data_IF_690858440574
#
_entry.id   IF_690858440574
#
_cell.length_a   1.000
_cell.length_b   1.000
_cell.length_c   1.000
_cell.angle_alpha   90.00
_cell.angle_beta   90.00
_cell.angle_gamma   90.00
#
_symmetry.space_group_name_H-M   'P 1'
#
loop_
_entity.id
_entity.type
_entity.pdbx_description
1 polymer ?
#
# COMPACT_ATOMS: atom_id res chain seq x y z
N UNK A 1 -51.86 -49.85 -18.56
CA UNK A 1 -51.52 -48.08 -18.76
C UNK A 1 -51.73 -47.67 -17.02
N UNK A 2 -50.47 -47.05 -16.84
CA UNK A 2 -50.86 -46.82 -15.42
C UNK A 2 -49.81 -45.48 -15.16
N UNK A 3 -50.38 -44.31 -16.21
CA UNK A 3 -49.38 -43.50 -16.14
C UNK A 3 -49.57 -42.23 -14.90
N UNK A 4 -48.95 -42.43 -13.83
CA UNK A 4 -49.11 -41.81 -12.74
C UNK A 4 -47.73 -40.75 -12.57
N UNK A 5 -48.11 -39.50 -12.00
CA UNK A 5 -48.21 -38.21 -12.17
C UNK A 5 -46.64 -37.95 -11.79
N UNK A 6 -46.16 -37.63 -12.96
CA UNK A 6 -44.58 -36.83 -13.12
C UNK A 6 -45.07 -35.07 -12.43
N UNK A 7 -45.81 -34.70 -12.23
CA UNK A 7 -46.13 -33.64 -11.84
C UNK A 7 -45.40 -33.01 -10.48
N UNK A 8 -45.25 -33.53 -9.52
CA UNK A 8 -44.41 -33.64 -8.23
C UNK A 8 -43.18 -33.98 -8.46
N UNK A 9 -42.57 -34.57 -9.02
CA UNK A 9 -40.98 -34.39 -9.15
C UNK A 9 -40.50 -33.65 -10.03
N UNK A 10 -41.64 -32.38 -11.05
CA UNK A 10 -40.73 -31.80 -11.46
C UNK A 10 -40.65 -30.25 -10.64
N UNK A 11 -41.96 -30.19 -9.52
CA UNK A 11 -41.90 -28.95 -8.76
C UNK A 11 -40.52 -29.43 -7.56
N UNK A 12 -40.58 -30.53 -7.29
CA UNK A 12 -39.08 -30.33 -6.15
C UNK A 12 -37.72 -30.34 -7.06
N UNK A 13 -37.73 -30.38 -8.65
CA UNK A 13 -37.19 -30.36 -8.93
C UNK A 13 -36.58 -28.60 -9.64
N UNK A 14 -37.86 -28.07 -9.76
CA UNK A 14 -37.52 -26.68 -9.46
C UNK A 14 -36.93 -25.71 -8.38
N UNK A 15 -37.67 -26.63 -7.22
CA UNK A 15 -37.20 -26.24 -5.70
C UNK A 15 -35.63 -25.96 -5.68
N UNK A 16 -35.25 -27.58 -6.16
CA UNK A 16 -34.01 -27.65 -6.14
C UNK A 16 -33.08 -27.07 -6.89
N UNK A 17 -33.47 -26.35 -8.03
CA UNK A 17 -32.97 -25.78 -9.23
C UNK A 17 -32.80 -24.17 -8.30
N UNK A 18 -33.62 -23.79 -7.87
CA UNK A 18 -33.79 -22.73 -7.24
C UNK A 18 -32.97 -22.10 -6.27
N UNK A 19 -32.85 -23.68 -5.17
CA UNK A 19 -31.86 -22.93 -3.98
C UNK A 19 -30.17 -23.63 -4.60
N UNK A 20 -30.31 -24.44 -5.21
CA UNK A 20 -28.71 -23.81 -6.10
C UNK A 20 -28.44 -22.89 -6.93
N UNK A 21 -29.19 -22.20 -7.47
CA UNK A 21 -29.43 -20.75 -7.81
C UNK A 21 -28.77 -20.00 -6.99
N UNK A 22 -29.90 -19.66 -5.76
CA UNK A 22 -29.36 -18.84 -4.70
C UNK A 22 -28.28 -19.18 -3.86
N UNK A 23 -27.61 -20.50 -3.86
CA UNK A 23 -26.41 -20.90 -2.98
C UNK A 23 -25.16 -19.79 -4.15
N UNK A 24 -25.69 -20.53 -5.15
CA UNK A 24 -24.93 -20.25 -6.45
C UNK A 24 -24.37 -18.37 -6.53
N UNK A 25 -25.57 -17.80 -6.44
CA UNK A 25 -25.72 -16.12 -6.22
C UNK A 25 -25.13 -15.69 -4.91
N UNK A 26 -25.42 -16.66 -3.56
CA UNK A 26 -24.34 -16.24 -2.71
C UNK A 26 -22.82 -16.45 -2.36
N UNK A 27 -22.75 -17.48 -2.74
CA UNK A 27 -21.11 -17.76 -3.50
C UNK A 27 -20.60 -17.10 -4.07
N UNK A 28 -21.26 -16.79 -5.25
CA UNK A 28 -20.40 -15.43 -6.19
C UNK A 28 -20.84 -13.84 -5.05
N UNK A 29 -21.25 -13.39 -4.66
CA UNK A 29 -21.12 -11.94 -3.43
C UNK A 29 -20.51 -12.21 -2.64
N UNK A 30 -20.47 -13.63 -1.68
CA UNK A 30 -19.16 -14.09 -0.87
C UNK A 30 -17.86 -13.81 -1.43
N UNK A 31 -17.35 -14.61 -2.95
CA UNK A 31 -16.17 -14.25 -3.73
C UNK A 31 -16.29 -12.51 -4.04
N UNK A 32 -16.65 -11.90 -4.33
CA UNK A 32 -16.74 -10.72 -4.33
C UNK A 32 -16.59 -9.48 -3.34
N UNK A 33 -17.40 -10.28 -2.59
CA UNK A 33 -16.63 -9.36 -1.00
C UNK A 33 -14.93 -9.99 -0.36
N UNK A 34 -15.07 -10.98 -0.96
CA UNK A 34 -13.79 -11.64 -0.34
C UNK A 34 -12.43 -10.86 -1.29
N UNK A 35 -12.40 -10.51 -2.27
CA UNK A 35 -11.65 -10.10 -3.00
C UNK A 35 -11.42 -8.40 -3.42
N UNK A 36 -12.91 -7.83 -3.00
CA UNK A 36 -12.48 -6.90 -2.33
C UNK A 36 -11.92 -6.41 -0.96
N UNK A 37 -12.17 -7.20 0.17
CA UNK A 37 -11.52 -7.22 1.25
C UNK A 37 -10.46 -7.30 1.11
N UNK A 38 -9.58 -8.51 0.32
CA UNK A 38 -7.93 -8.43 -0.18
C UNK A 38 -7.20 -7.25 -0.46
N UNK A 39 -8.31 -6.58 -1.53
CA UNK A 39 -7.35 -5.18 -1.99
C UNK A 39 -7.62 -4.21 -1.37
N UNK A 40 -8.29 -4.25 -0.22
CA UNK A 40 -8.36 -3.06 1.15
C UNK A 40 -7.36 -3.74 1.94
N UNK A 41 -6.78 -4.87 2.03
CA UNK A 41 -6.06 -5.33 3.30
C UNK A 41 -4.58 -5.32 2.25
N UNK A 42 -4.34 -5.10 1.23
CA UNK A 42 -3.30 -5.54 0.23
C UNK A 42 -2.21 -4.33 0.67
N UNK A 43 -0.93 -4.56 1.24
CA UNK A 43 0.47 -4.17 1.78
C UNK A 43 1.12 -4.48 1.35
N UNK A 44 2.05 -3.61 0.51
CA UNK A 44 3.10 -4.09 -0.08
C UNK A 44 4.43 -3.19 0.70
N UNK A 45 5.81 -3.91 0.80
CA UNK A 45 6.92 -3.18 1.85
C UNK A 45 7.55 -2.80 0.63
N UNK A 46 7.64 -1.07 0.54
CA UNK A 46 8.38 -0.44 -0.57
C UNK A 46 10.09 -0.05 0.01
N UNK A 47 10.28 -0.05 1.29
CA UNK A 47 11.41 -0.23 1.48
C UNK A 47 11.73 -0.84 3.17
N UNK A 48 13.12 -1.95 3.52
CA UNK A 48 13.46 -1.58 5.07
C UNK A 48 14.17 -0.41 5.26
N UNK A 49 13.90 -0.08 6.69
CA UNK A 49 14.84 1.39 7.07
C UNK A 49 15.12 0.62 8.67
N UNK A 50 16.89 1.05 8.38
CA UNK A 50 17.44 0.96 9.85
C UNK A 50 17.53 2.58 10.19
N UNK A 51 17.59 2.70 11.78
CA UNK A 51 17.33 3.62 12.07
C UNK A 51 18.52 3.35 13.34
N UNK A 52 19.91 4.32 13.33
CA UNK A 52 20.37 4.59 14.55
C UNK A 52 20.89 5.60 14.66
N UNK A 53 20.76 6.01 16.36
CA UNK A 53 21.30 7.85 16.45
C UNK A 53 22.60 8.01 16.44
N UNK A 54 23.09 8.64 16.12
CA UNK A 54 24.67 9.10 16.23
C UNK A 54 24.86 10.21 16.96
N UNK A 55 23.98 11.16 17.20
CA UNK A 55 24.14 12.06 18.35
C UNK A 55 23.09 12.88 18.94
N UNK A 56 23.07 13.95 19.36
CA UNK A 56 21.88 14.65 19.71
C UNK A 56 21.16 15.14 18.60
N UNK A 57 19.98 14.86 18.66
CA UNK A 57 19.22 14.95 17.30
C UNK A 57 19.60 14.62 15.95
N UNK A 58 20.36 13.90 15.82
CA UNK A 58 21.27 13.19 14.69
C UNK A 58 21.38 11.52 14.91
N UNK A 59 20.61 11.28 13.72
CA UNK A 59 20.69 9.64 13.29
C UNK A 59 20.85 9.37 11.77
N UNK A 60 21.73 8.02 11.54
CA UNK A 60 21.82 7.28 10.73
C UNK A 60 20.56 6.54 10.14
N UNK A 61 19.96 6.54 9.03
CA UNK A 61 19.37 5.95 8.61
C UNK A 61 19.87 4.85 7.50
N UNK A 62 19.85 4.10 6.96
CA UNK A 62 20.53 2.52 6.30
C UNK A 62 18.96 2.13 5.95
N UNK A 63 18.47 2.88 3.91
CA UNK A 63 17.11 2.09 3.53
C UNK A 63 17.67 1.35 2.51
N UNK A 64 17.26 0.13 2.81
CA UNK A 64 16.77 -0.53 1.96
C UNK A 64 15.67 -1.01 1.02
N UNK A 65 16.01 -0.57 -0.61
CA UNK A 65 14.61 -0.68 -1.78
C UNK A 65 14.19 -1.94 -2.14
N UNK A 66 12.77 -2.47 -2.63
CA UNK A 66 12.68 -3.48 -3.41
C UNK A 66 13.39 -3.78 -4.47
N UNK A 67 14.35 -2.97 -5.03
CA UNK A 67 14.90 -3.27 -6.25
C UNK A 67 16.72 -3.15 -5.49
N UNK A 68 16.86 -4.00 -4.62
CA UNK A 68 17.93 -4.34 -3.78
C UNK A 68 18.89 -3.21 -3.65
N UNK A 69 18.96 -1.76 -3.86
CA UNK A 69 19.72 -0.82 -3.61
C UNK A 69 19.41 -0.41 -2.23
N UNK A 70 20.97 -0.27 -1.90
CA UNK A 70 20.95 0.12 -0.25
C UNK A 70 21.20 1.90 -0.26
N UNK A 71 20.80 2.60 0.61
CA UNK A 71 21.72 4.07 0.63
C UNK A 71 21.48 4.43 1.67
N UNK A 72 22.38 4.90 2.45
CA UNK A 72 22.87 5.38 3.55
C UNK A 72 22.83 7.06 3.83
N UNK A 73 22.21 7.40 4.94
CA UNK A 73 22.31 8.98 4.81
C UNK A 73 22.23 8.89 6.43
N UNK A 74 22.52 10.50 6.88
CA UNK A 74 22.50 11.08 8.22
C UNK A 74 22.00 12.12 8.01
N UNK A 75 21.12 12.08 8.99
CA UNK A 75 19.75 12.63 8.90
C UNK A 75 20.10 13.59 10.53
N UNK A 76 19.59 14.93 10.60
CA UNK A 76 19.36 15.89 11.48
C UNK A 76 17.82 15.35 11.93
N UNK A 77 17.64 15.55 13.40
CA UNK A 77 16.02 15.32 13.74
C UNK A 77 15.78 14.27 14.33
N UNK A 78 14.80 13.89 14.80
CA UNK A 78 14.59 13.66 16.23
C UNK A 78 13.70 12.00 15.34
N UNK A 79 13.19 12.54 13.87
CA UNK A 79 12.10 10.98 13.71
C UNK A 79 12.92 10.67 12.01
N UNK A 80 12.87 10.04 11.37
CA UNK A 80 12.61 9.72 10.03
C UNK A 80 11.42 10.05 9.43
N UNK A 81 11.86 10.76 8.17
CA UNK A 81 10.02 10.91 7.31
C UNK A 81 10.36 10.62 6.03
N UNK A 82 9.32 9.73 5.48
CA UNK A 82 9.64 9.11 4.01
C UNK A 82 7.99 9.47 3.64
N UNK A 83 7.62 10.50 1.88
CA UNK A 83 7.23 10.88 1.31
C UNK A 83 7.25 9.86 0.15
N UNK A 84 5.90 9.92 -0.64
CA UNK A 84 5.84 9.56 -1.88
C UNK A 84 4.32 9.67 -2.46
N UNK A 85 4.65 9.34 -3.54
CA UNK A 85 3.33 10.19 -4.74
C UNK A 85 2.50 8.48 -4.78
N UNK A 86 1.63 8.73 -5.50
CA UNK A 86 0.07 7.25 -4.95
C UNK A 86 -0.49 7.37 -6.09
N UNK A 87 -0.57 7.18 -7.09
CA UNK A 87 -1.96 7.36 -8.02
C UNK A 87 -2.61 5.71 -7.78
N UNK A 88 -3.85 5.70 -7.41
CA UNK A 88 -4.99 5.09 -7.00
C UNK A 88 -5.64 4.97 -8.43
N UNK A 89 -6.11 3.10 -8.37
CA UNK A 89 -7.25 3.34 -10.11
C UNK A 89 -8.39 3.13 -9.23
N UNK A 90 -9.36 3.53 -10.31
CA UNK A 90 -10.79 3.31 -9.88
C UNK A 90 -11.10 2.08 -8.92
N UNK A 91 -11.73 1.27 -8.31
CA UNK A 91 -12.17 0.22 -7.63
C UNK A 91 -11.88 -0.91 -9.04
N UNK A 92 -13.47 -0.64 -10.02
CA UNK A 92 -13.48 -1.54 -11.15
C UNK A 92 -12.55 -2.04 -12.03
N UNK A 93 -11.24 -0.86 -11.48
CA UNK A 93 -9.60 -1.41 -12.28
C UNK A 93 -8.83 -2.67 -11.38
N UNK A 94 -9.35 -2.76 -10.04
CA UNK A 94 -8.58 -3.16 -9.25
C UNK A 94 -8.69 -4.69 -9.17
N UNK A 95 -10.07 -5.44 -9.79
CA UNK A 95 -10.59 -5.72 -9.98
C UNK A 95 -9.71 -7.30 -11.30
N UNK A 96 -8.91 -6.17 -12.17
CA UNK A 96 -8.17 -7.06 -13.46
C UNK A 96 -6.68 -7.35 -12.39
N UNK A 97 -6.53 -6.75 -11.25
CA UNK A 97 -4.79 -7.07 -10.98
C UNK A 97 -3.77 -5.77 -11.00
N UNK A 98 -4.71 -4.36 -11.58
CA UNK A 98 -4.16 -3.37 -11.73
C UNK A 98 -4.28 -2.75 -9.93
N UNK A 99 -2.82 -3.41 -9.24
CA UNK A 99 -3.36 -1.87 -8.02
C UNK A 99 -2.02 -0.64 -8.11
N UNK A 100 -2.36 -0.31 -6.91
CA UNK A 100 -1.80 1.20 -6.58
C UNK A 100 -0.76 1.59 -6.78
N UNK A 101 -0.26 2.30 -8.15
CA UNK A 101 1.08 2.58 -8.40
C UNK A 101 1.56 3.32 -7.47
N UNK A 102 2.78 3.75 -7.03
CA UNK A 102 3.56 4.45 -5.80
C UNK A 102 5.09 4.57 -6.79
N UNK A 103 5.38 5.80 -6.23
CA UNK A 103 6.93 6.16 -6.09
C UNK A 103 7.71 6.87 -4.92
N UNK A 104 8.21 6.25 -4.09
CA UNK A 104 8.61 6.96 -3.01
C UNK A 104 9.83 8.28 -3.80
N UNK A 105 9.22 9.44 -3.52
CA UNK A 105 9.99 10.87 -3.93
C UNK A 105 11.27 11.06 -2.87
N UNK A 106 11.25 11.08 -1.27
CA UNK A 106 12.26 12.12 -0.72
C UNK A 106 11.98 11.08 0.36
N UNK A 107 13.06 11.65 1.32
CA UNK A 107 13.48 11.04 2.81
C UNK A 107 13.95 12.10 3.76
N UNK A 108 13.65 12.29 4.91
CA UNK A 108 14.05 13.36 5.29
C UNK A 108 14.38 12.89 7.02
N UNK A 109 15.20 14.18 7.50
CA UNK A 109 15.11 14.39 9.32
C UNK A 109 14.14 15.40 9.80
N UNK A 110 12.82 14.63 10.04
CA UNK A 110 11.94 15.59 11.03
C UNK A 110 11.91 15.74 12.71
N UNK A 111 12.10 17.10 12.75
CA UNK A 111 11.78 17.49 13.82
C UNK A 111 10.36 17.78 14.84
N UNK A 112 10.55 17.55 16.09
CA UNK A 112 9.32 16.89 16.42
C UNK A 112 8.37 18.74 16.84
N UNK A 113 9.26 19.63 17.02
CA UNK A 113 8.59 21.00 16.99
C UNK A 113 8.66 21.94 15.45
N UNK A 114 7.68 22.77 15.37
CA UNK A 114 8.04 23.68 14.10
C UNK A 114 9.05 24.83 15.00
N UNK A 115 9.04 25.29 15.93
CA UNK A 115 10.08 25.93 16.06
C UNK A 115 11.70 25.65 15.54
N UNK A 116 12.16 24.12 15.81
CA UNK A 116 12.89 23.58 15.66
C UNK A 116 12.91 22.94 14.00
N UNK A 117 11.68 22.93 13.21
CA UNK A 117 11.92 22.48 11.86
C UNK A 117 12.47 23.78 11.11
N UNK A 118 11.85 25.23 11.88
CA UNK A 118 11.70 26.55 11.16
C UNK A 118 13.64 26.91 11.13
N UNK A 119 14.41 26.43 11.93
CA UNK A 119 15.53 27.41 12.67
C UNK A 119 17.02 26.44 12.57
N UNK A 120 16.67 24.55 12.47
CA UNK A 120 17.46 24.01 12.60
C UNK A 120 17.88 23.76 10.99
N UNK A 121 19.44 23.01 10.92
CA UNK A 121 19.58 22.33 9.74
C UNK A 121 18.59 21.47 9.41
N UNK A 122 17.89 21.52 8.14
CA UNK A 122 17.50 19.85 7.36
C UNK A 122 18.10 19.43 6.44
N UNK A 123 17.60 17.88 6.86
CA UNK A 123 18.38 17.25 5.83
C UNK A 123 17.18 16.70 5.13
N UNK A 124 17.48 16.09 3.73
CA UNK A 124 16.68 15.86 2.74
C UNK A 124 17.43 15.02 1.58
N UNK A 125 17.49 14.02 1.21
CA UNK A 125 17.16 13.12 0.15
C UNK A 125 15.96 12.79 -0.83
N UNK A 126 16.59 12.52 -2.21
CA UNK A 126 16.14 12.09 -2.88
C UNK A 126 16.03 10.48 -3.09
N UNK A 127 14.97 9.77 -2.57
CA UNK A 127 15.24 8.57 -2.88
C UNK A 127 14.12 7.78 -4.40
N UNK A 128 13.81 8.96 -5.18
CA UNK A 128 12.93 8.75 -6.71
C UNK A 128 14.33 8.24 -7.48
N UNK A 129 13.28 7.44 -8.40
CA UNK A 129 14.26 6.89 -9.79
C UNK A 129 13.87 7.72 -10.73
N UNK A 130 15.05 7.72 -11.83
CA UNK A 130 14.37 8.42 -13.01
C UNK A 130 13.87 6.85 -13.74
N UNK A 131 12.71 7.15 -14.10
CA UNK A 131 12.47 5.54 -15.03
C UNK A 131 12.25 5.76 -16.54
N UNK A 132 12.48 5.07 -17.32
CA UNK A 132 12.27 5.56 -18.76
C UNK A 132 10.33 5.25 -19.05
N UNK A 133 9.90 5.00 -18.52
CA UNK A 133 8.61 5.10 -18.24
C UNK A 133 7.82 5.79 -17.18
N UNK A 134 7.25 6.70 -16.98
CA UNK A 134 6.54 7.15 -15.71
C UNK A 134 4.86 7.07 -16.07
N UNK A 135 4.36 5.90 -15.00
CA UNK A 135 2.76 5.53 -14.93
C UNK A 135 2.12 7.08 -14.75
N UNK A 136 2.89 7.80 -13.49
CA UNK A 136 2.28 9.30 -13.50
C UNK A 136 2.04 10.24 -14.76
N UNK A 137 2.81 10.39 -15.67
CA UNK A 137 3.37 10.40 -16.75
C UNK A 137 2.94 10.44 -17.77
N UNK A 138 2.37 8.62 -17.99
CA UNK A 138 1.92 8.46 -18.74
C UNK A 138 0.11 8.97 -18.71
N UNK A 139 -0.29 8.68 -17.29
CA UNK A 139 -1.96 8.96 -17.45
C UNK A 139 -2.22 10.49 -17.57
N UNK A 140 -1.11 11.40 -17.12
CA UNK A 140 -1.48 12.55 -17.44
C UNK A 140 -1.35 12.78 -18.80
N UNK A 141 -0.48 11.98 -19.64
CA UNK A 141 -0.13 12.27 -21.22
C UNK A 141 -1.87 11.77 -22.11
N UNK A 142 -2.24 10.75 -21.60
CA UNK A 142 -3.09 9.83 -22.00
C UNK A 142 -4.27 10.10 -21.70
N UNK A 143 -5.43 11.24 -22.21
CA UNK A 143 -6.46 11.85 -21.44
C UNK A 143 -7.52 10.72 -21.17
N UNK A 144 -7.38 9.68 -22.34
CA UNK A 144 -8.03 8.21 -22.19
C UNK A 144 -8.24 7.74 -21.04
N UNK A 145 -7.25 7.61 -20.28
CA UNK A 145 -6.86 6.90 -18.72
C UNK A 145 -7.59 7.58 -17.83
N UNK A 146 -7.91 9.04 -17.71
CA UNK A 146 -8.31 9.75 -16.18
C UNK A 146 -9.35 8.88 -15.82
N UNK A 147 -10.37 8.99 -16.93
CA UNK A 147 -11.61 7.78 -15.88
C UNK A 147 -11.21 6.78 -15.23
N UNK A 148 -10.11 6.26 -15.51
CA UNK A 148 -9.50 4.88 -14.96
C UNK A 148 -8.97 5.38 -13.66
N UNK A 149 -8.92 6.63 -13.61
CA UNK A 149 -7.36 6.63 -12.13
C UNK A 149 -8.68 7.50 -11.07
N UNK A 150 -9.08 6.96 -9.71
CA UNK A 150 -9.89 7.90 -8.64
C UNK A 150 -9.04 8.87 -8.41
N UNK A 151 -7.92 8.51 -7.53
CA UNK A 151 -6.67 10.04 -7.39
C UNK A 151 -5.70 9.78 -7.31
N UNK A 152 -4.73 11.34 -7.26
CA UNK A 152 -3.73 11.20 -7.15
C UNK A 152 -3.36 12.10 -6.29
N UNK A 153 -1.88 11.51 -5.28
CA UNK A 153 -1.98 12.42 -4.16
C UNK A 153 -0.41 11.57 -3.83
N UNK A 154 -0.58 12.53 -2.47
CA UNK A 154 0.89 12.32 -1.62
C UNK A 154 0.94 11.81 -0.09
N UNK A 155 1.83 11.52 -0.15
CA UNK A 155 1.57 10.25 1.48
C UNK A 155 3.28 10.51 1.91
N UNK A 156 3.03 10.68 2.99
CA UNK A 156 4.13 10.70 3.61
C UNK A 156 3.61 10.34 5.15
N UNK A 157 4.86 9.50 6.04
CA UNK A 157 4.67 8.84 7.36
C UNK A 157 6.33 9.40 8.00
N UNK A 158 6.03 9.01 9.41
CA UNK A 158 7.28 9.09 10.06
C UNK A 158 7.21 8.56 11.32
N UNK A 159 8.60 8.19 11.97
CA UNK A 159 8.58 7.50 12.73
C UNK A 159 9.92 8.03 13.84
N UNK A 160 9.90 7.57 14.85
CA UNK A 160 11.01 8.21 16.09
C UNK A 160 12.01 7.52 15.74
N UNK A 161 13.35 7.77 15.80
CA UNK A 161 14.45 7.97 15.43
C UNK A 161 15.95 7.82 16.72
N UNK A 162 15.01 7.78 17.66
CA UNK A 162 15.83 8.25 19.01
C UNK A 162 16.20 7.02 19.89
N UNK A 163 16.10 6.11 18.68
CA UNK A 163 16.73 4.71 19.15
C UNK A 163 16.70 3.54 18.35
N UNK A 164 17.77 2.86 18.19
CA UNK A 164 18.16 1.55 16.93
C UNK A 164 16.81 1.07 17.24
N UNK A 165 16.68 0.66 16.13
CA UNK A 165 15.48 0.37 15.71
C UNK A 165 15.45 -0.18 13.80
N UNK A 166 14.59 -0.99 13.67
CA UNK A 166 14.33 -1.70 11.74
C UNK A 166 12.61 -1.60 11.49
N UNK A 167 12.49 -1.21 10.55
CA UNK A 167 11.19 -0.62 10.06
C UNK A 167 10.76 -1.18 8.53
N UNK A 168 9.60 -1.10 8.63
CA UNK A 168 8.89 -1.50 6.95
C UNK A 168 8.08 -0.20 6.87
N UNK A 169 8.86 0.02 5.64
CA UNK A 169 7.80 1.37 4.74
C UNK A 169 7.24 0.27 3.94
N UNK A 170 5.96 0.50 4.08
CA UNK A 170 4.68 -0.12 3.56
C UNK A 170 3.89 0.37 2.42
N UNK A 171 2.88 0.48 1.41
CA UNK A 171 2.58 0.87 0.77
C UNK A 171 1.14 0.27 0.95
N UNK A 172 -0.08 0.52 1.85
CA UNK A 172 -1.25 0.62 1.22
C UNK A 172 -2.14 1.17 0.71
N UNK A 173 -4.22 0.33 0.56
CA UNK A 173 -4.85 1.36 -0.55
C UNK A 173 -4.83 2.19 0.14
N UNK A 174 -4.43 3.19 0.91
CA UNK A 174 -4.97 4.37 1.50
C UNK A 174 -3.67 5.25 1.73
N UNK A 175 -2.24 4.78 1.40
CA UNK A 175 -0.92 5.57 1.63
C UNK A 175 0.22 4.51 2.47
N UNK A 176 1.15 5.60 2.58
CA UNK A 176 2.22 4.82 3.52
C UNK A 176 1.51 4.54 5.05
N UNK A 177 2.40 3.69 5.28
CA UNK A 177 2.67 3.01 6.55
C UNK A 177 4.28 2.86 7.22
N UNK A 178 4.58 2.75 8.39
CA UNK A 178 5.44 2.36 8.69
C UNK A 178 5.03 1.37 10.25
N UNK A 179 5.86 0.12 9.80
CA UNK A 179 5.72 -1.14 10.81
C UNK A 179 7.25 -1.57 11.54
N UNK A 180 7.10 -1.28 12.96
CA UNK A 180 8.78 -1.65 13.58
C UNK A 180 8.38 -3.22 12.76
N UNK A 181 9.60 -3.74 12.73
CA UNK A 181 10.40 -5.53 12.71
C UNK A 181 10.06 -5.61 14.12
N UNK A 182 9.30 -6.90 14.33
CA UNK A 182 9.56 -7.26 15.75
C UNK A 182 11.14 -7.81 15.61
N UNK A 183 11.79 -7.71 16.87
CA UNK A 183 12.98 -8.30 16.60
C UNK A 183 12.68 -9.95 17.26
N UNK A 184 12.76 -10.83 16.61
CA UNK A 184 12.84 -11.72 16.63
C UNK A 184 14.05 -11.96 18.33
N UNK A 185 13.58 -12.56 19.02
CA UNK A 185 15.21 -12.24 20.15
C UNK A 185 15.50 -13.43 19.51
N UNK A 186 17.15 -13.68 19.60
CA UNK A 186 17.88 -14.37 19.77
C UNK A 186 17.68 -15.26 20.57
N UNK A 187 17.55 -16.83 19.97
CA UNK A 187 17.84 -17.89 21.35
C UNK A 187 18.78 -17.68 21.85
#
# INVERSE_FOLDING_TARGET
>A
VRRRGHWGSSVVSYAIGLLCLAAAALAGLAAVGMQGYRALTYEEVAATVSTEPIGSQRFRATIRLRDGRLAMYDFAGDAFYVDAHILKWHSLVNLVGLHTAYELDRVAGRYNTVAEERSRPRTVYSVARPKPVNVFDTVRRFKLLAPLVDAEYGSATFVAATKPAEFEVRVSASGLLIRPIARVAPR
#
